data_IF_412173045681
#
_entry.id   IF_412173045681
#
_cell.length_a   1.000
_cell.length_b   1.000
_cell.length_c   1.000
_cell.angle_alpha   90.00
_cell.angle_beta   90.00
_cell.angle_gamma   90.00
#
_symmetry.space_group_name_H-M   'P 1'
#
loop_
_entity.id
_entity.type
_entity.pdbx_description
1 polymer ?
#
# COMPACT_ATOMS: atom_id res chain seq x y z
N UNK A 1 12.42 -15.86 -30.53
CA UNK A 1 11.41 -16.02 -29.77
C UNK A 1 10.50 -14.75 -30.22
N UNK A 2 9.45 -15.36 -30.69
CA UNK A 2 7.94 -14.20 -31.01
C UNK A 2 6.91 -14.67 -29.88
N UNK A 3 6.69 -13.27 -29.26
CA UNK A 3 5.04 -13.63 -28.34
C UNK A 3 4.20 -13.02 -28.80
N UNK A 4 3.05 -13.74 -28.81
CA UNK A 4 2.01 -12.94 -29.07
C UNK A 4 1.04 -12.92 -27.91
N UNK A 5 0.81 -11.89 -27.57
CA UNK A 5 -0.27 -11.44 -26.71
C UNK A 5 -1.69 -9.96 -27.03
N UNK A 6 -2.63 -10.32 -26.30
CA UNK A 6 -3.48 -9.71 -26.71
C UNK A 6 -3.72 -8.47 -25.48
N UNK A 7 -2.99 -8.74 -24.44
CA UNK A 7 -2.71 -7.57 -23.12
C UNK A 7 -1.71 -6.30 -23.48
N UNK A 8 -2.15 -5.70 -24.39
CA UNK A 8 -1.75 -4.12 -25.16
C UNK A 8 -0.89 -3.57 -23.62
N UNK A 9 -1.56 -3.80 -22.26
CA UNK A 9 -1.10 -3.06 -21.06
C UNK A 9 0.44 -3.61 -20.73
N UNK A 10 0.36 -4.68 -20.86
CA UNK A 10 1.46 -5.67 -20.09
C UNK A 10 2.55 -5.66 -21.61
N UNK A 11 2.16 -5.43 -22.28
CA UNK A 11 3.09 -5.45 -24.06
C UNK A 11 4.18 -3.99 -23.40
N UNK A 12 3.12 -2.77 -23.37
CA UNK A 12 3.60 -1.36 -23.37
C UNK A 12 4.33 -1.43 -22.12
N UNK A 13 3.88 -1.91 -20.78
CA UNK A 13 4.88 -2.38 -19.74
C UNK A 13 6.10 -2.50 -19.88
N UNK A 14 6.21 -4.07 -20.83
CA UNK A 14 7.92 -4.50 -21.14
C UNK A 14 8.14 -3.53 -22.13
N UNK A 15 7.69 -3.09 -22.74
CA UNK A 15 8.33 -2.27 -24.41
C UNK A 15 9.14 -0.90 -24.29
N UNK A 16 7.73 -0.34 -22.83
CA UNK A 16 7.92 1.35 -23.49
C UNK A 16 8.46 1.95 -21.31
N UNK A 17 8.12 1.11 -20.59
CA UNK A 17 7.65 1.90 -19.12
C UNK A 17 8.35 0.99 -18.04
N UNK A 18 8.77 0.07 -18.57
CA UNK A 18 9.63 -0.43 -17.60
C UNK A 18 10.85 0.26 -17.05
N UNK A 19 11.53 0.49 -18.31
CA UNK A 19 12.73 1.80 -17.43
C UNK A 19 12.25 2.54 -16.59
N UNK A 20 11.54 2.84 -16.87
CA UNK A 20 10.77 4.35 -15.75
C UNK A 20 10.48 3.42 -14.18
N UNK A 21 9.73 2.33 -14.21
CA UNK A 21 9.56 1.82 -13.17
C UNK A 21 10.87 1.21 -12.34
N UNK A 22 12.16 0.71 -13.03
CA UNK A 22 13.45 0.51 -12.70
C UNK A 22 14.09 1.55 -11.80
N UNK A 23 14.02 2.72 -12.49
CA UNK A 23 14.01 3.79 -12.23
C UNK A 23 13.72 4.35 -10.97
N UNK A 24 12.57 3.87 -10.70
CA UNK A 24 11.65 4.31 -9.21
C UNK A 24 11.39 2.97 -8.24
N UNK A 25 12.68 1.89 -8.18
CA UNK A 25 12.38 0.59 -7.37
C UNK A 25 11.33 -0.11 -7.92
N UNK A 26 10.52 0.63 -8.80
CA UNK A 26 9.25 -0.35 -8.35
C UNK A 26 7.91 0.48 -7.81
N UNK A 27 8.13 1.32 -6.71
CA UNK A 27 7.24 1.86 -6.08
C UNK A 27 6.21 2.07 -6.77
N UNK A 28 4.80 1.85 -6.32
CA UNK A 28 3.52 2.09 -6.51
C UNK A 28 3.39 1.23 -7.86
N UNK A 29 3.86 -0.10 -8.39
CA UNK A 29 3.73 -0.69 -9.59
C UNK A 29 2.92 -2.32 -8.84
N UNK A 30 2.16 -2.44 -9.49
CA UNK A 30 1.12 -3.81 -9.01
C UNK A 30 2.13 -4.98 -9.59
N UNK A 31 2.08 -6.35 -8.86
CA UNK A 31 2.86 -7.19 -9.22
C UNK A 31 4.30 -6.50 -9.98
N UNK A 32 5.25 -5.86 -8.71
CA UNK A 32 6.46 -5.81 -9.06
C UNK A 32 7.34 -6.67 -8.89
N UNK A 33 6.77 -7.94 -8.17
CA UNK A 33 7.80 -9.21 -8.43
C UNK A 33 8.34 -9.75 -9.70
N UNK A 34 6.65 -10.22 -10.11
CA UNK A 34 6.42 -10.65 -11.59
C UNK A 34 6.97 -9.40 -12.50
N UNK A 35 6.91 -8.55 -12.64
CA UNK A 35 7.93 -7.70 -13.21
C UNK A 35 9.39 -7.78 -13.45
N UNK A 36 9.87 -7.55 -12.29
CA UNK A 36 11.49 -8.16 -11.95
C UNK A 36 11.78 -9.19 -12.68
N UNK A 37 11.31 -10.06 -12.54
CA UNK A 37 11.29 -11.72 -12.81
C UNK A 37 11.27 -11.52 -14.33
N UNK A 38 10.18 -10.76 -15.19
CA UNK A 38 10.36 -10.93 -16.66
C UNK A 38 11.06 -10.15 -17.00
N UNK A 39 11.48 -8.95 -16.80
CA UNK A 39 12.77 -8.08 -17.17
C UNK A 39 14.04 -9.22 -17.26
N UNK A 40 14.18 -9.88 -15.89
CA UNK A 40 15.43 -10.52 -15.62
C UNK A 40 15.48 -11.62 -16.55
N UNK A 41 14.70 -12.31 -17.22
CA UNK A 41 14.04 -13.60 -18.16
C UNK A 41 14.29 -12.92 -19.38
N UNK A 42 14.04 -11.67 -19.28
CA UNK A 42 14.24 -11.41 -20.96
C UNK A 42 15.38 -10.72 -20.98
N UNK A 43 16.52 -10.03 -20.22
CA UNK A 43 17.27 -9.47 -20.71
C UNK A 43 18.82 -10.60 -20.49
N UNK A 44 18.02 -11.89 -19.39
CA UNK A 44 18.93 -12.93 -19.90
C UNK A 44 19.37 -13.69 -20.96
N UNK A 45 18.02 -13.77 -21.43
CA UNK A 45 17.76 -14.75 -23.06
C UNK A 45 19.38 -13.67 -23.74
N UNK A 46 20.33 -14.98 -24.65
CA UNK A 46 20.67 -14.24 -25.47
C UNK A 46 20.42 -13.65 -26.92
N UNK A 47 19.42 -14.19 -27.47
CA UNK A 47 18.61 -13.98 -28.50
C UNK A 47 17.58 -13.27 -28.19
N UNK A 48 17.10 -11.94 -29.10
CA UNK A 48 16.32 -11.27 -29.20
C UNK A 48 14.95 -11.59 -28.90
N UNK A 49 13.84 -10.87 -28.54
CA UNK A 49 12.64 -11.27 -27.99
C UNK A 49 12.05 -10.57 -28.50
N UNK A 50 11.25 -10.99 -29.60
CA UNK A 50 10.01 -10.05 -30.43
C UNK A 50 8.66 -9.85 -29.70
N UNK A 51 8.02 -8.88 -29.60
CA UNK A 51 6.47 -8.85 -29.36
C UNK A 51 5.60 -8.33 -30.11
N UNK A 52 4.14 -9.20 -30.46
CA UNK A 52 3.56 -8.53 -31.17
C UNK A 52 2.18 -8.60 -30.44
N UNK A 53 1.75 -7.14 -30.49
CA UNK A 53 0.04 -6.82 -29.67
C UNK A 53 -0.87 -8.35 -31.19
N UNK A 54 -1.51 -8.97 -30.32
CA UNK A 54 -2.51 -9.38 -31.57
C UNK A 54 -3.87 -8.74 -31.31
N UNK A 55 -5.19 -8.57 -31.47
CA UNK A 55 -6.48 -8.34 -31.12
C UNK A 55 -7.28 -9.45 -30.34
N UNK A 56 -7.84 -9.27 -29.36
CA UNK A 56 -8.45 -10.49 -28.40
C UNK A 56 -9.92 -10.94 -29.79
N UNK A 57 -10.02 -12.26 -29.24
CA UNK A 57 -11.05 -13.31 -30.13
C UNK A 57 -11.36 -12.46 -31.53
N UNK A 58 -9.87 -12.17 -32.73
CA UNK A 58 -10.49 -12.16 -33.67
C UNK A 58 -9.69 -13.39 -34.66
N UNK A 59 -10.08 -14.57 -34.07
CA UNK A 59 -9.74 -16.34 -34.66
C UNK A 59 -8.21 -16.37 -34.87
N UNK A 60 -7.61 -15.84 -33.81
CA UNK A 60 -6.07 -15.88 -34.01
C UNK A 60 -6.40 -17.58 -32.99
N UNK A 61 -6.28 -18.36 -33.69
CA UNK A 61 -5.90 -20.20 -32.92
C UNK A 61 -5.36 -20.12 -31.69
N UNK A 62 -3.60 -19.32 -31.69
CA UNK A 62 -2.77 -19.40 -30.90
C UNK A 62 -3.34 -18.68 -29.69
N UNK A 63 -3.45 -17.28 -30.22
CA UNK A 63 -4.28 -16.28 -28.59
C UNK A 63 -5.60 -17.38 -28.06
N UNK A 64 -6.29 -17.94 -29.18
CA UNK A 64 -7.56 -18.21 -28.64
C UNK A 64 -7.34 -19.64 -27.81
N UNK A 65 -6.63 -20.65 -28.05
CA UNK A 65 -6.26 -21.52 -27.27
C UNK A 65 -5.58 -21.01 -26.00
N UNK A 66 -4.53 -19.84 -25.60
CA UNK A 66 -4.16 -19.57 -24.51
C UNK A 66 -4.99 -18.63 -23.30
N UNK A 67 -5.95 -18.36 -24.27
CA UNK A 67 -7.13 -18.10 -22.81
C UNK A 67 -7.92 -19.11 -22.56
N UNK A 68 -8.06 -19.61 -23.50
CA UNK A 68 -8.68 -21.22 -22.98
C UNK A 68 -7.72 -22.00 -21.38
N UNK A 69 -6.54 -21.92 -21.98
CA UNK A 69 -6.05 -22.20 -21.16
C UNK A 69 -5.71 -21.65 -20.05
N UNK A 70 -5.66 -20.62 -19.80
CA UNK A 70 -5.41 -19.67 -18.71
C UNK A 70 -7.23 -19.46 -18.01
N UNK A 71 -8.22 -19.71 -19.00
CA UNK A 71 -9.87 -20.02 -18.16
C UNK A 71 -9.35 -21.35 -17.20
N UNK A 72 -9.20 -22.63 -17.60
CA UNK A 72 -8.95 -23.71 -16.89
C UNK A 72 -7.79 -23.38 -15.94
N UNK A 73 -6.72 -22.87 -16.30
CA UNK A 73 -6.17 -22.81 -14.94
C UNK A 73 -6.44 -21.56 -13.97
N UNK A 74 -7.41 -20.79 -14.39
CA UNK A 74 -8.38 -20.25 -13.10
C UNK A 74 -8.98 -20.63 -12.23
N UNK A 75 -9.37 -22.56 -12.77
CA UNK A 75 -10.27 -23.12 -11.65
C UNK A 75 -9.56 -24.17 -11.33
N UNK A 76 -8.15 -24.03 -11.19
CA UNK A 76 -7.63 -25.15 -10.61
C UNK A 76 -7.07 -24.15 -9.13
N UNK A 77 -7.40 -25.12 -8.27
CA UNK A 77 -7.21 -24.54 -6.45
C UNK A 77 -5.53 -25.03 -6.37
N UNK A 78 -4.30 -25.39 -7.52
CA UNK A 78 -3.46 -25.73 -7.35
C UNK A 78 -2.35 -24.44 -7.22
N UNK A 79 -1.94 -23.94 -5.77
CA UNK A 79 -0.84 -22.66 -5.76
C UNK A 79 0.53 -22.83 -6.71
N UNK A 80 0.86 -22.35 -7.63
CA UNK A 80 1.73 -22.16 -8.19
C UNK A 80 3.03 -21.58 -7.50
N UNK A 81 3.88 -22.23 -6.86
CA UNK A 81 5.22 -21.98 -5.97
C UNK A 81 5.82 -21.58 -7.39
N UNK A 82 5.88 -20.07 -7.90
CA UNK A 82 6.79 -19.50 -8.97
C UNK A 82 8.37 -19.25 -7.82
N UNK A 83 9.24 -19.26 -8.17
CA UNK A 83 10.69 -18.70 -7.80
C UNK A 83 10.78 -17.45 -8.30
N UNK A 84 10.84 -16.32 -7.55
CA UNK A 84 11.24 -14.81 -7.82
C UNK A 84 12.25 -14.96 -7.36
N UNK A 85 13.39 -15.84 -7.31
CA UNK A 85 15.14 -15.49 -7.30
C UNK A 85 15.84 -14.81 -8.47
N UNK A 86 16.13 -13.82 -8.43
CA UNK A 86 17.15 -13.03 -9.58
C UNK A 86 18.08 -13.15 -9.00
N UNK A 87 19.20 -13.64 -9.74
CA UNK A 87 20.57 -13.62 -9.44
C UNK A 87 21.23 -11.80 -9.41
N UNK A 88 21.91 -11.95 -7.76
CA UNK A 88 22.32 -10.12 -7.74
C UNK A 88 22.95 -9.55 -8.61
N UNK A 89 24.05 -10.06 -9.56
CA UNK A 89 24.46 -9.17 -10.56
C UNK A 89 22.89 -8.75 -12.08
N UNK A 90 22.20 -9.00 -11.89
CA UNK A 90 20.80 -8.93 -12.47
C UNK A 90 19.96 -7.95 -11.60
N UNK A 91 19.76 -8.11 -10.41
CA UNK A 91 19.17 -7.58 -9.68
C UNK A 91 19.33 -6.18 -9.78
N UNK A 92 18.47 -4.75 -10.16
CA UNK A 92 18.10 -3.23 -9.95
C UNK A 92 17.61 -3.22 -8.45
N UNK A 93 18.35 -2.72 -8.06
CA UNK A 93 17.61 -2.81 -6.22
C UNK A 93 17.54 -0.70 -5.58
N UNK A 94 16.79 -0.42 -5.58
CA UNK A 94 16.31 0.97 -5.46
C UNK A 94 16.38 1.42 -6.42
N UNK A 95 16.12 3.13 -6.39
CA UNK A 95 15.63 4.50 -7.36
C UNK A 95 17.07 4.93 -7.98
N UNK A 96 17.19 5.08 -9.47
CA UNK A 96 18.20 6.05 -9.53
C UNK A 96 17.79 7.71 -8.90
N UNK A 97 19.28 7.70 -8.80
CA UNK A 97 19.89 9.06 -8.08
C UNK A 97 19.60 10.07 -8.62
N UNK A 98 19.22 9.90 -10.02
CA UNK A 98 19.06 11.18 -10.71
C UNK A 98 17.01 11.81 -10.62
N UNK A 99 16.33 10.42 -10.48
CA UNK A 99 15.09 10.52 -10.08
C UNK A 99 14.54 10.75 -8.82
N UNK A 100 15.66 10.09 -7.85
CA UNK A 100 14.82 10.34 -6.55
C UNK A 100 14.72 12.12 -6.20
N UNK A 101 13.78 12.08 -5.63
CA UNK A 101 13.07 13.01 -4.94
C UNK A 101 13.05 12.57 -3.53
N UNK A 102 12.67 13.51 -2.25
CA UNK A 102 12.31 13.14 -1.09
C UNK A 102 11.48 12.20 -0.87
N UNK A 103 9.93 12.75 -2.11
CA UNK A 103 8.91 12.14 -1.82
C UNK A 103 9.16 10.36 -1.72
N UNK A 104 9.53 10.05 -3.13
CA UNK A 104 9.92 8.76 -3.59
C UNK A 104 11.07 7.86 -2.70
N UNK A 105 11.72 9.27 -1.73
CA UNK A 105 12.92 8.46 -0.85
C UNK A 105 12.23 7.96 0.02
N UNK A 106 11.04 8.51 0.50
CA UNK A 106 10.38 8.17 1.44
C UNK A 106 9.34 7.13 1.50
N UNK A 107 8.95 7.28 0.34
CA UNK A 107 8.20 6.04 -0.02
C UNK A 107 9.34 4.33 -0.14
N UNK A 108 10.45 4.75 -0.83
CA UNK A 108 11.16 3.46 -0.81
C UNK A 108 11.90 2.90 0.59
N UNK A 109 11.93 4.18 1.63
CA UNK A 109 11.92 3.44 2.70
C UNK A 109 10.89 3.03 3.63
N UNK A 110 9.93 3.36 3.78
CA UNK A 110 8.71 2.99 3.57
C UNK A 110 8.28 1.31 3.32
N UNK A 111 8.56 1.24 2.10
CA UNK A 111 7.94 0.11 1.17
C UNK A 111 9.32 -0.89 1.57
N UNK A 112 10.84 -0.59 2.10
CA UNK A 112 11.58 -1.79 2.70
C UNK A 112 11.57 -1.97 3.77
N UNK A 113 11.31 -0.73 4.88
CA UNK A 113 11.27 -1.22 6.38
C UNK A 113 9.92 -1.35 6.80
N UNK A 114 8.91 -2.71 6.07
CA UNK A 114 7.98 -3.36 6.77
C UNK A 114 8.29 -4.22 7.24
N UNK A 115 7.88 -4.31 8.36
CA UNK A 115 6.59 -4.81 9.35
C UNK A 115 5.62 -3.83 8.81
N UNK A 116 4.27 -4.46 8.39
CA UNK A 116 3.36 -4.08 8.20
C UNK A 116 3.05 -2.34 7.96
N UNK A 117 2.80 -1.35 7.15
CA UNK A 117 2.48 -0.04 7.33
C UNK A 117 0.85 -0.34 8.09
N UNK A 118 1.10 0.41 9.24
CA UNK A 118 -0.30 0.19 10.13
C UNK A 118 -0.46 -1.25 10.88
N UNK A 119 0.80 -1.38 11.88
CA UNK A 119 -0.11 -1.33 12.85
C UNK A 119 -0.42 -0.40 13.57
N UNK A 120 -2.02 0.08 13.09
CA UNK A 120 -2.71 0.71 13.65
C UNK A 120 -2.14 0.40 14.92
N UNK A 121 -1.73 1.04 16.46
CA UNK A 121 -1.55 0.81 17.56
C UNK A 121 -3.27 -0.03 17.68
N UNK A 122 -3.32 -1.03 18.53
CA UNK A 122 -4.77 -1.64 19.56
C UNK A 122 -5.52 -0.57 20.26
N UNK A 123 -5.11 0.44 20.68
CA UNK A 123 -5.48 1.74 20.70
C UNK A 123 -6.39 2.25 19.03
N UNK A 124 -5.95 2.13 18.52
CA UNK A 124 -6.68 3.38 17.00
C UNK A 124 -7.19 2.43 16.12
N UNK A 125 -7.19 1.33 16.71
CA UNK A 125 -8.11 0.62 16.11
C UNK A 125 -9.78 0.31 16.86
N UNK A 126 -9.44 -0.08 18.65
CA UNK A 126 -10.48 0.13 19.44
C UNK A 126 -11.43 1.52 18.88
N UNK A 127 -10.56 2.72 18.81
CA UNK A 127 -10.92 4.16 18.72
C UNK A 127 -11.86 4.08 17.47
N UNK A 128 -11.46 3.56 16.47
CA UNK A 128 -12.21 3.94 15.05
C UNK A 128 -13.82 2.99 15.28
N UNK A 129 -13.43 1.72 16.23
CA UNK A 129 -14.25 0.76 16.09
C UNK A 129 -15.62 1.66 17.15
N UNK A 130 -14.81 2.18 18.01
CA UNK A 130 -16.01 3.23 19.15
C UNK A 130 -16.22 4.38 18.62
N UNK A 131 -16.05 5.07 17.18
CA UNK A 131 -16.15 5.51 16.66
C UNK A 131 -17.60 5.62 15.11
N UNK A 132 -16.97 4.33 14.97
CA UNK A 132 -18.59 3.94 13.84
C UNK A 132 -19.44 3.22 14.97
N UNK A 133 -20.04 2.48 16.79
CA UNK A 133 -20.73 2.05 16.74
C UNK A 133 -21.41 3.10 17.00
N UNK A 134 -21.10 4.83 17.49
CA UNK A 134 -21.02 5.98 18.08
C UNK A 134 -21.89 6.52 16.83
N UNK A 135 -21.35 6.54 15.46
CA UNK A 135 -21.81 7.25 14.30
C UNK A 135 -23.02 6.80 14.15
N UNK A 136 -23.52 4.54 14.25
CA UNK A 136 -24.61 4.36 13.60
C UNK A 136 -25.20 4.20 14.74
N UNK A 137 -25.32 4.29 15.93
CA UNK A 137 -26.28 4.76 17.27
C UNK A 137 -26.88 6.21 16.97
N UNK A 138 -26.13 7.62 16.62
CA UNK A 138 -26.33 8.86 16.31
C UNK A 138 -27.26 8.68 14.99
N UNK A 139 -26.79 8.07 13.96
CA UNK A 139 -27.46 8.01 12.42
C UNK A 139 -27.97 7.65 12.24
N UNK A 140 -28.01 5.98 12.79
CA UNK A 140 -28.65 4.70 12.48
C UNK A 140 -27.63 3.70 10.80
N UNK A 141 -26.53 4.62 10.23
CA UNK A 141 -25.82 4.07 9.52
C UNK A 141 -24.06 4.18 10.22
N UNK A 142 -23.64 2.44 10.14
CA UNK A 142 -22.39 1.88 10.21
C UNK A 142 -21.65 2.96 9.33
N UNK A 143 -20.40 4.22 9.29
CA UNK A 143 -19.72 4.25 8.51
C UNK A 143 -18.45 3.21 8.09
N UNK A 144 -17.75 3.44 6.84
CA UNK A 144 -16.78 2.23 6.81
C UNK A 144 -15.48 3.03 7.46
N UNK A 145 -14.27 2.55 7.57
CA UNK A 145 -12.79 3.64 8.13
C UNK A 145 -12.43 4.81 7.24
N UNK A 146 -12.51 4.30 6.15
CA UNK A 146 -12.80 5.53 5.07
C UNK A 146 -12.90 6.15 4.86
N UNK A 147 -14.35 6.32 5.47
CA UNK A 147 -15.39 7.69 5.97
C UNK A 147 -15.50 8.59 6.76
N UNK A 148 -14.76 7.49 8.16
CA UNK A 148 -14.29 8.35 8.85
C UNK A 148 -13.44 9.37 8.80
N UNK A 149 -11.81 8.30 8.44
CA UNK A 149 -10.73 9.39 8.22
C UNK A 149 -11.36 10.77 7.02
N UNK A 150 -11.80 10.35 5.58
CA UNK A 150 -12.77 11.38 4.89
C UNK A 150 -13.35 12.91 6.07
N UNK A 151 -14.12 11.94 6.78
CA UNK A 151 -15.18 13.07 7.57
C UNK A 151 -14.66 13.77 8.82
N UNK A 152 -13.27 13.21 9.38
CA UNK A 152 -12.80 14.49 9.92
C UNK A 152 -11.28 15.27 9.33
N UNK A 153 -11.56 15.12 8.26
CA UNK A 153 -10.54 16.17 7.24
C UNK A 153 -11.43 16.92 5.51
N UNK A 154 -13.01 16.25 5.93
CA UNK A 154 -13.96 17.43 5.22
C UNK A 154 -13.81 19.00 5.33
N UNK A 155 -13.95 19.82 4.31
CA UNK A 155 -14.72 20.87 4.21
C UNK A 155 -15.84 20.82 5.03
N UNK A 156 -16.13 21.96 5.77
CA UNK A 156 -15.24 23.94 6.06
C UNK A 156 -14.67 22.88 7.61
N UNK A 157 -14.42 21.93 8.12
CA UNK A 157 -13.73 21.56 9.73
C UNK A 157 -12.25 22.31 9.04
N UNK A 158 -11.80 23.29 10.18
CA UNK A 158 -10.61 24.18 10.30
C UNK A 158 -9.89 23.05 10.14
N UNK A 159 -8.37 23.23 9.93
CA UNK A 159 -6.85 21.99 9.95
C UNK A 159 -6.95 22.10 11.59
N UNK A 160 -6.84 22.81 12.56
CA UNK A 160 -6.54 22.78 13.32
C UNK A 160 -7.29 21.80 14.48
N UNK A 161 -8.49 21.81 13.87
CA UNK A 161 -9.55 20.90 14.46
C UNK A 161 -9.88 19.32 14.11
N UNK A 162 -9.06 19.20 12.72
CA UNK A 162 -8.91 17.94 12.20
C UNK A 162 -7.37 17.53 12.76
N UNK A 163 -6.26 17.77 13.07
CA UNK A 163 -5.44 17.72 13.71
C UNK A 163 -5.52 17.28 15.05
N UNK A 164 -6.56 17.79 15.58
CA UNK A 164 -6.77 17.49 16.92
C UNK A 164 -7.59 16.02 16.85
N UNK A 165 -8.42 15.59 15.78
CA UNK A 165 -9.31 14.74 15.79
C UNK A 165 -8.78 13.46 15.27
N UNK A 166 -7.65 13.93 14.66
CA UNK A 166 -6.65 12.68 14.34
C UNK A 166 -5.96 12.24 15.50
N UNK A 167 -5.13 13.25 16.30
CA UNK A 167 -4.41 12.49 17.41
C UNK A 167 -5.64 11.96 18.72
N UNK A 168 -6.29 12.51 18.94
CA UNK A 168 -8.06 11.55 19.66
C UNK A 168 -8.12 9.96 19.19
N UNK A 169 -8.41 9.87 17.55
CA UNK A 169 -8.25 8.77 17.15
C UNK A 169 -6.79 7.97 17.31
N UNK A 170 -5.44 8.41 17.07
CA UNK A 170 -4.27 7.65 17.68
C UNK A 170 -4.32 7.56 18.59
N UNK A 171 -4.85 8.37 19.91
CA UNK A 171 -4.08 8.02 21.18
C UNK A 171 -2.58 9.37 21.69
N UNK A 172 -2.87 10.10 20.50
CA UNK A 172 -1.83 11.22 20.45
C UNK A 172 -1.56 12.82 21.09
N UNK A 173 -2.48 12.32 22.14
CA UNK A 173 -3.13 13.93 23.30
C UNK A 173 -2.26 13.54 24.10
N UNK A 174 -1.41 14.76 24.46
CA UNK A 174 -0.77 14.89 25.85
C UNK A 174 -1.55 14.83 26.85
N UNK A 175 -1.88 14.37 27.68
CA UNK A 175 -2.78 13.94 28.88
C UNK A 175 -2.66 12.57 29.24
N UNK A 176 -2.31 12.42 30.74
CA UNK A 176 -2.70 11.33 31.28
C UNK A 176 -1.52 10.55 31.73
N UNK A 177 -1.76 8.95 30.49
CA UNK A 177 -0.85 8.15 30.58
C UNK A 177 0.75 8.65 29.66
N UNK A 178 0.21 9.70 28.84
CA UNK A 178 1.68 10.61 28.53
C UNK A 178 2.75 10.82 29.14
N UNK A 179 2.40 11.53 30.09
CA UNK A 179 3.39 12.17 31.27
C UNK A 179 3.54 10.99 32.37
N UNK A 180 3.36 9.79 32.21
CA UNK A 180 3.63 8.69 33.37
C UNK A 180 5.04 8.65 32.90
N UNK A 181 5.89 8.21 31.75
CA UNK A 181 7.06 8.18 31.37
C UNK A 181 7.78 8.83 31.43
N UNK A 182 7.65 10.30 31.80
CA UNK A 182 8.48 11.62 31.78
C UNK A 182 8.87 12.06 33.12
N UNK A 183 10.21 11.76 33.41
CA UNK A 183 10.63 12.02 34.82
C UNK A 183 10.73 13.31 35.45
N UNK A 184 10.16 13.67 36.28
CA UNK A 184 9.62 14.94 37.14
C UNK A 184 8.20 15.87 36.81
N UNK A 185 7.20 14.64 36.20
CA UNK A 185 6.06 15.30 34.89
C UNK A 185 4.93 14.23 35.36
N UNK A 186 5.60 12.89 36.14
CA UNK A 186 4.43 11.87 36.54
C UNK A 186 3.15 12.44 37.00
N UNK A 187 3.50 13.90 37.62
CA UNK A 187 2.34 14.14 39.08
C UNK A 187 1.08 14.60 37.80
N UNK A 188 1.82 14.75 36.30
CA UNK A 188 0.60 15.98 35.21
C UNK A 188 -0.42 14.85 34.83
N UNK A 189 0.04 13.44 35.15
CA UNK A 189 -1.13 12.27 34.56
C UNK A 189 -2.42 12.13 35.41
N UNK A 190 -2.46 13.03 35.99
CA UNK A 190 -3.99 12.88 37.01
C UNK A 190 -4.75 14.86 36.89
N UNK A 191 -6.05 14.22 36.81
CA UNK A 191 -6.72 15.35 37.18
C UNK A 191 -6.65 15.78 38.18
N UNK A 192 -7.56 16.90 38.53
CA UNK A 192 -7.60 17.36 40.16
C UNK A 192 -8.74 16.59 40.71
N UNK A 193 -9.80 15.92 40.21
CA UNK A 193 -10.18 15.25 40.58
C UNK A 193 -9.32 13.71 41.39
N UNK A 194 -8.26 13.40 40.89
CA UNK A 194 -7.16 12.32 41.27
C UNK A 194 -6.99 11.39 40.20
N UNK A 195 -8.65 11.13 39.61
CA UNK A 195 -8.23 9.93 38.03
C UNK A 195 -7.03 10.22 37.15
N UNK A 196 -6.53 9.23 36.03
CA UNK A 196 -5.87 9.75 35.32
C UNK A 196 -6.76 10.57 34.46
N UNK A 197 -5.79 11.16 33.92
CA UNK A 197 -6.23 12.25 32.62
C UNK A 197 -6.97 11.53 31.67
N UNK A 198 -7.93 11.60 30.96
CA UNK A 198 -7.90 10.70 29.50
C UNK A 198 -8.72 12.07 28.31
N UNK A 199 -8.55 12.04 27.26
CA UNK A 199 -9.57 12.49 26.51
C UNK A 199 -11.15 12.78 26.31
N UNK A 200 -11.63 11.64 27.46
CA UNK A 200 -13.45 11.64 27.75
C UNK A 200 -13.46 12.54 28.43
N UNK A 201 -12.43 12.34 29.78
CA UNK A 201 -12.66 12.97 30.88
C UNK A 201 -12.45 14.30 30.67
N UNK A 202 -11.69 15.04 29.88
CA UNK A 202 -11.36 16.84 29.73
C UNK A 202 -12.42 17.10 28.80
N UNK A 203 -12.99 16.35 27.98
CA UNK A 203 -14.27 16.98 26.95
C UNK A 203 -15.33 16.85 28.08
#
# INVERSE_FOLDING_TARGET
>A
LQIESDSLSNLKGITEQVSEWEDKDYIGIQNDKEWRLLVYLLRSRPATTEFKWVQAHNGTVGNEMADQLADIGREKEEEWDLDYAIPDHWRVDGARLAVLNQKLAYQILIHKKVPKPGSCSDTTRNNIEYTKDEVERVTGIRPTEKQIWKGISKKPIQRKKTDFLWKLLHDRVRCGKYFKHIPGWEDKQYCQCGEIENPEHIL
#
